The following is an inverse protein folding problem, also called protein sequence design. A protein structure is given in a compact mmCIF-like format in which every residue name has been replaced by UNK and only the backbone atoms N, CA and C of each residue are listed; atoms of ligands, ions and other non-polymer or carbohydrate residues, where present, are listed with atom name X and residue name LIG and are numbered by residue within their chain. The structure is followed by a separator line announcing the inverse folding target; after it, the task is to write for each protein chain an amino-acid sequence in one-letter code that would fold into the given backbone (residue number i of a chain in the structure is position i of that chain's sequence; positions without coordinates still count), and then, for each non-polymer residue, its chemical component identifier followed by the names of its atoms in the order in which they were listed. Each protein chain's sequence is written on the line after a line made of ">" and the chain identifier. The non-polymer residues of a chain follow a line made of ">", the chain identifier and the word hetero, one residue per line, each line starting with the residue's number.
data_IF_496270467176
#
_entry.id   IF_496270467176
#
_cell.length_a   1.000
_cell.length_b   1.000
_cell.length_c   1.000
_cell.angle_alpha   90.00
_cell.angle_beta   90.00
_cell.angle_gamma   90.00
#
_symmetry.space_group_name_H-M   'P 1'
#
loop_
_entity.id
_entity.type
_entity.pdbx_description
1 polymer ?
#
# COMPACT_ATOMS: atom_id res chain seq x y z
N UNK A 1 22.38 -15.19 -6.84
CA UNK A 1 22.29 -13.81 -5.95
C UNK A 1 20.18 -14.24 -5.39
N UNK A 2 19.71 -13.71 -4.54
CA UNK A 2 18.58 -14.40 -4.17
C UNK A 2 17.46 -13.63 -4.93
N UNK A 3 16.68 -14.00 -5.59
CA UNK A 3 15.67 -13.56 -6.71
C UNK A 3 15.12 -12.22 -5.92
N UNK A 4 14.81 -11.15 -6.30
CA UNK A 4 14.05 -9.97 -6.03
C UNK A 4 12.36 -9.86 -6.72
N UNK A 5 11.70 -9.51 -5.17
CA UNK A 5 10.18 -9.52 -5.70
C UNK A 5 9.81 -8.03 -5.03
N UNK A 6 9.20 -7.65 -5.97
CA UNK A 6 8.22 -5.94 -5.43
C UNK A 6 7.00 -6.40 -5.51
N UNK A 7 6.50 -6.63 -4.03
CA UNK A 7 5.04 -6.20 -4.23
C UNK A 7 4.39 -4.60 -3.65
N UNK A 8 3.04 -4.84 -4.43
CA UNK A 8 2.77 -3.03 -4.14
C UNK A 8 1.49 -3.65 -3.78
N UNK A 9 0.94 -2.27 -2.70
CA UNK A 9 -0.55 -2.05 -2.30
C UNK A 9 -1.12 -1.29 -3.21
N UNK A 10 -1.64 -1.84 -3.88
CA UNK A 10 -2.21 -0.81 -5.09
C UNK A 10 -3.67 -0.11 -4.53
N UNK A 11 -4.11 -0.09 -3.80
CA UNK A 11 -4.97 0.76 -3.27
C UNK A 11 -4.33 2.02 -2.77
N UNK A 12 -3.26 2.01 -1.37
CA UNK A 12 -2.47 2.82 -0.75
C UNK A 12 -2.03 3.66 -2.28
N UNK A 13 -1.04 3.06 -3.02
CA UNK A 13 -0.39 3.75 -4.26
C UNK A 13 -1.34 4.71 -5.04
N UNK A 14 -2.40 4.13 -5.72
CA UNK A 14 -4.05 5.15 -6.43
C UNK A 14 -4.59 6.09 -5.03
N UNK A 15 -4.67 5.70 -4.16
CA UNK A 15 -4.80 6.98 -3.23
C UNK A 15 -3.80 8.00 -3.14
N UNK A 16 -2.70 7.71 -2.84
CA UNK A 16 -1.30 8.57 -2.86
C UNK A 16 -1.46 9.46 -4.01
N UNK A 17 -1.56 8.49 -5.14
CA UNK A 17 -1.33 9.25 -6.60
C UNK A 17 -2.18 10.48 -6.61
N UNK A 18 -3.97 9.86 -6.44
CA UNK A 18 -4.86 11.01 -6.41
C UNK A 18 -4.75 12.09 -5.22
N UNK A 19 -4.45 12.01 -4.22
CA UNK A 19 -3.98 13.17 -3.40
C UNK A 19 -3.02 14.00 -3.27
N UNK A 20 -1.94 13.43 -3.95
CA UNK A 20 -0.65 14.20 -3.93
C UNK A 20 -0.94 15.18 -5.43
N UNK A 21 -1.44 14.79 -6.52
CA UNK A 21 -2.03 15.35 -7.83
C UNK A 21 -3.34 15.98 -7.48
N UNK A 22 -4.26 15.93 -6.77
CA UNK A 22 -5.41 16.72 -6.74
C UNK A 22 -5.48 18.07 -7.32
N UNK A 23 -4.46 18.98 -6.30
CA UNK A 23 -4.47 20.08 -6.49
C UNK A 23 -3.26 20.91 -7.39
N UNK A 24 -2.44 20.05 -7.83
CA UNK A 24 -1.44 20.36 -8.55
C UNK A 24 -1.25 20.32 -9.85
N UNK A 25 -2.02 19.61 -11.02
CA UNK A 25 -2.21 19.06 -11.88
C UNK A 25 -3.49 18.85 -12.21
N UNK A 26 -4.76 19.19 -13.07
CA UNK A 26 -5.86 18.47 -13.43
C UNK A 26 -5.20 17.89 -14.77
N UNK A 27 -5.02 16.66 -14.48
CA UNK A 27 -4.41 15.94 -15.89
C UNK A 27 -6.01 14.92 -16.76
N UNK A 28 -6.43 15.04 -17.66
CA UNK A 28 -7.13 14.69 -17.93
C UNK A 28 -7.14 14.13 -19.57
N UNK A 29 -7.66 13.17 -19.99
CA UNK A 29 -7.49 12.43 -21.87
C UNK A 29 -8.86 14.06 -22.33
N UNK A 30 -8.52 13.77 -23.84
CA UNK A 30 -9.37 14.69 -24.24
C UNK A 30 -10.81 14.54 -24.35
N UNK A 31 -10.92 13.78 -23.76
CA UNK A 31 -12.63 13.28 -23.45
C UNK A 31 -13.18 13.42 -22.06
N UNK A 32 -12.19 14.39 -21.25
CA UNK A 32 -12.29 14.85 -20.35
C UNK A 32 -12.37 14.02 -19.00
N UNK A 33 -11.52 12.41 -19.02
CA UNK A 33 -11.87 11.62 -18.18
C UNK A 33 -10.08 11.89 -17.22
N UNK A 34 -10.35 12.04 -15.69
CA UNK A 34 -9.29 12.53 -15.29
C UNK A 34 -8.52 11.17 -15.18
N UNK A 35 -7.14 11.38 -15.29
CA UNK A 35 -5.50 10.89 -15.14
C UNK A 35 -5.03 11.07 -14.27
N UNK A 36 -5.05 12.30 -13.18
CA UNK A 36 -3.76 12.64 -12.90
C UNK A 36 -3.44 11.22 -11.00
N UNK A 37 -4.16 9.98 -11.15
CA UNK A 37 -4.23 9.39 -10.25
C UNK A 37 -3.52 8.11 -10.92
N UNK A 38 -3.67 8.17 -11.82
CA UNK A 38 -2.89 6.95 -13.40
C UNK A 38 -1.38 7.61 -12.90
N UNK A 39 -1.36 8.70 -13.65
CA UNK A 39 -0.08 8.90 -13.53
C UNK A 39 0.88 9.00 -12.50
N UNK A 40 0.55 9.32 -11.07
CA UNK A 40 0.79 9.49 -10.38
C UNK A 40 1.43 8.00 -9.86
N UNK A 41 0.22 6.85 -9.99
CA UNK A 41 0.94 5.72 -9.74
C UNK A 41 1.85 5.14 -10.58
N UNK A 42 1.78 5.92 -11.89
CA UNK A 42 2.45 5.13 -12.80
C UNK A 42 4.61 5.50 -12.76
N UNK A 43 4.33 6.78 -12.08
CA UNK A 43 5.58 7.43 -11.68
C UNK A 43 6.20 6.92 -10.33
N UNK A 44 5.93 6.94 -9.02
CA UNK A 44 5.67 5.67 -8.28
C UNK A 44 6.53 4.41 -8.78
N UNK A 45 5.23 3.34 -9.23
CA UNK A 45 5.54 2.42 -9.87
C UNK A 45 6.99 1.99 -10.74
N UNK A 46 7.31 3.05 -11.29
CA UNK A 46 8.37 3.11 -12.43
C UNK A 46 9.84 3.22 -11.29
N UNK A 47 9.68 4.73 -10.37
CA UNK A 47 10.46 4.49 -9.70
C UNK A 47 10.83 3.94 -8.51
N UNK A 48 10.01 2.76 -7.95
CA UNK A 48 10.28 1.52 -7.51
C UNK A 48 11.29 0.18 -8.24
N UNK A 49 10.61 0.24 -9.02
CA UNK A 49 11.02 -0.67 -10.30
C UNK A 49 12.91 -0.15 -10.32
N UNK A 50 13.12 1.03 -10.62
CA UNK A 50 14.89 1.43 -11.02
C UNK A 50 15.29 1.51 -9.40
N UNK A 51 14.40 1.78 -8.10
CA UNK A 51 15.67 1.54 -7.10
C UNK A 51 15.91 0.14 -6.30
N UNK A 52 14.87 -1.14 -6.74
CA UNK A 52 15.02 -1.88 -6.46
C UNK A 52 15.26 -3.32 -7.40
N UNK A 53 15.22 -2.68 -8.92
CA UNK A 53 15.30 -3.77 -9.63
C UNK A 53 14.74 -4.90 -9.72
N UNK A 54 13.58 -5.32 -9.90
CA UNK A 54 12.98 -6.50 -9.46
C UNK A 54 13.07 -7.61 -10.53
N UNK A 55 12.64 -9.13 -10.19
CA UNK A 55 12.82 -10.05 -10.75
C UNK A 55 11.42 -10.46 -11.60
N UNK A 56 10.84 -10.02 -10.34
CA UNK A 56 9.10 -10.01 -10.13
C UNK A 56 8.16 -8.88 -9.62
N UNK A 57 7.12 -8.41 -10.19
CA UNK A 57 6.28 -7.81 -9.62
C UNK A 57 5.06 -8.09 -9.17
N UNK A 58 4.00 -8.11 -7.96
CA UNK A 58 3.07 -8.44 -7.75
C UNK A 58 2.00 -7.10 -7.19
N UNK A 59 1.10 -6.68 -8.10
CA UNK A 59 0.24 -5.65 -7.26
C UNK A 59 -0.90 -6.24 -6.69
N UNK A 60 -1.35 -6.00 -5.31
CA UNK A 60 -2.56 -6.09 -4.72
C UNK A 60 -3.49 -5.54 -4.49
N UNK A 61 -4.71 -5.38 -4.69
CA UNK A 61 -5.82 -4.85 -4.84
C UNK A 61 -6.78 -5.71 -3.56
N UNK A 62 -7.51 -4.56 -3.09
CA UNK A 62 -9.01 -5.17 -2.44
C UNK A 62 -9.62 -5.12 -3.05
N UNK A 63 -10.39 -6.40 -2.92
CA UNK A 63 -11.77 -6.75 -3.67
C UNK A 63 -12.95 -5.89 -4.24
N UNK A 64 -13.17 -4.99 -2.99
CA UNK A 64 -14.21 -4.18 -2.38
C UNK A 64 -15.39 -4.71 -2.00
N UNK A 65 -15.32 -5.56 -1.25
CA UNK A 65 -16.22 -6.22 -0.41
C UNK A 65 -15.81 -6.51 0.68
N UNK A 66 -17.44 -7.17 1.87
CA UNK A 66 -16.71 -6.98 2.83
C UNK A 66 -15.54 -8.44 3.77
N UNK A 67 -14.94 -8.23 3.96
CA UNK A 67 -13.96 -9.01 4.46
C UNK A 67 -14.12 -9.40 6.01
N UNK A 68 -13.38 -10.24 6.53
CA UNK A 68 -13.53 -11.08 7.65
C UNK A 68 -13.30 -9.99 8.95
N UNK A 69 -12.79 -9.01 8.34
CA UNK A 69 -13.28 -7.91 10.18
C UNK A 69 -13.74 -7.19 9.90
N UNK A 70 -14.58 -7.07 8.85
CA UNK A 70 -15.92 -6.41 9.08
C UNK A 70 -16.92 -7.63 9.54
N UNK A 71 -16.76 -8.94 9.74
CA UNK A 71 -17.75 -9.42 10.12
C UNK A 71 -17.39 -9.97 12.05
N UNK A 72 -16.45 -9.59 12.17
CA UNK A 72 -15.82 -9.60 13.36
C UNK A 72 -15.84 -8.30 14.43
N UNK A 73 -15.99 -7.64 13.69
CA UNK A 73 -16.07 -6.11 13.68
C UNK A 73 -16.62 -4.88 12.96
N UNK A 74 -18.28 -4.82 13.46
CA UNK A 74 -19.36 -3.97 12.28
C UNK A 74 -19.03 -2.25 12.27
N UNK A 75 -17.96 -1.92 12.97
CA UNK A 75 -17.69 -0.92 12.94
C UNK A 75 -16.24 -0.43 12.05
N UNK A 76 -15.99 -1.57 11.36
CA UNK A 76 -14.29 -1.49 11.31
C UNK A 76 -14.97 -0.76 9.74
N UNK A 77 -13.72 0.40 9.61
CA UNK A 77 -13.62 1.17 8.58
C UNK A 77 -15.22 1.92 7.91
N UNK A 78 -16.00 1.27 9.19
CA UNK A 78 -17.42 2.38 8.71
C UNK A 78 -16.84 4.03 9.11
N UNK A 79 -16.32 4.99 9.22
CA UNK A 79 -15.84 6.43 9.25
C UNK A 79 -15.54 6.65 7.98
N UNK A 80 -15.38 5.56 6.96
CA UNK A 80 -14.77 6.00 5.66
C UNK A 80 -15.49 6.57 4.69
N UNK A 81 -15.31 7.87 4.18
CA UNK A 81 -15.91 8.22 3.26
C UNK A 81 -16.07 7.78 1.67
N UNK A 82 -17.26 7.89 0.68
CA UNK A 82 -17.43 7.56 -0.13
C UNK A 82 -16.26 7.94 -0.89
N UNK A 83 -15.46 7.02 -2.30
CA UNK A 83 -14.26 7.55 -2.71
C UNK A 83 -15.00 8.74 -3.87
N UNK A 84 -14.15 9.89 -4.43
CA UNK A 84 -14.52 10.61 -5.02
C UNK A 84 -14.66 10.06 -6.38
N UNK A 85 -15.39 10.04 -7.43
CA UNK A 85 -16.04 9.98 -8.72
C UNK A 85 -14.86 9.71 -9.83
N UNK A 86 -13.88 11.01 -9.29
CA UNK A 86 -12.81 11.17 -10.47
C UNK A 86 -11.97 10.30 -9.77
N UNK A 87 -11.65 9.54 -8.97
CA UNK A 87 -10.73 8.73 -8.88
C UNK A 87 -11.24 7.34 -8.95
N UNK A 88 -12.73 6.69 -9.01
CA UNK A 88 -13.10 5.91 -8.89
C UNK A 88 -13.00 5.35 -10.45
N UNK A 89 -13.01 6.29 -11.27
CA UNK A 89 -12.83 6.18 -12.89
C UNK A 89 -11.45 5.94 -13.37
N UNK A 90 -10.67 5.84 -12.33
CA UNK A 90 -9.60 5.69 -12.66
C UNK A 90 -8.83 4.53 -12.15
N UNK A 91 -9.50 3.37 -11.99
CA UNK A 91 -8.86 2.43 -10.94
C UNK A 91 -9.09 1.17 -12.28
N UNK A 92 -10.01 1.28 -12.97
CA UNK A 92 -10.01 0.65 -14.35
C UNK A 92 -8.88 0.75 -15.17
N UNK A 93 -8.57 2.26 -15.41
CA UNK A 93 -6.97 2.26 -16.49
C UNK A 93 -5.80 1.93 -15.84
N UNK A 94 -5.79 1.86 -14.59
CA UNK A 94 -4.39 1.78 -13.58
C UNK A 94 -4.26 -0.11 -14.41
N UNK A 95 -6.08 -0.61 -13.94
CA UNK A 95 -5.24 -2.01 -13.88
C UNK A 95 -5.47 -2.05 -15.41
N UNK A 96 -6.03 -1.66 -16.28
CA UNK A 96 -5.57 -2.08 -17.67
C UNK A 96 -4.19 -1.67 -18.05
N UNK A 97 -3.49 -0.46 -17.97
CA UNK A 97 -2.01 -0.29 -17.95
C UNK A 97 -1.07 -1.57 -17.27
N UNK A 98 -1.51 -1.90 -15.99
CA UNK A 98 -1.01 -3.00 -15.39
C UNK A 98 -0.62 -4.34 -16.56
N UNK A 99 -1.89 -5.13 -17.02
CA UNK A 99 -2.26 -6.21 -17.86
C UNK A 99 -1.39 -5.81 -18.70
N UNK A 100 -1.29 -4.30 -19.96
CA UNK A 100 -0.93 -4.06 -20.43
C UNK A 100 0.81 -4.04 -20.34
N UNK A 101 1.39 -3.97 -19.63
CA UNK A 101 3.05 -4.11 -18.95
C UNK A 101 2.82 -5.31 -18.51
N UNK A 102 2.21 -6.48 -18.58
CA UNK A 102 2.09 -7.69 -18.26
C UNK A 102 2.60 -7.88 -16.94
N UNK A 103 2.48 -6.41 -16.06
CA UNK A 103 2.62 -7.11 -14.16
C UNK A 103 1.35 -7.64 -13.43
N UNK A 104 1.48 -8.34 -12.98
CA UNK A 104 0.86 -9.82 -12.21
C UNK A 104 -0.22 -8.33 -11.54
N UNK A 105 -1.40 -8.49 -11.29
CA UNK A 105 -2.43 -8.02 -9.86
C UNK A 105 -3.12 -9.61 -9.56
N UNK A 106 -3.26 -9.14 -8.36
CA UNK A 106 -4.35 -10.00 -7.77
C UNK A 106 -5.10 -9.48 -6.31
N UNK A 107 -6.03 -9.93 -6.37
CA UNK A 107 -7.55 -9.62 -5.66
C UNK A 107 -8.12 -10.71 -4.76
N UNK A 108 -8.64 -11.09 -3.85
CA UNK A 108 -9.29 -12.28 -3.13
C UNK A 108 -10.31 -11.59 -2.13
N UNK A 109 -11.78 -12.15 -2.49
CA UNK A 109 -12.82 -11.58 -1.93
C UNK A 109 -12.69 -11.75 -0.77
N UNK A 110 -13.33 -11.35 0.54
CA UNK A 110 -13.32 -11.41 1.93
C UNK A 110 -11.57 -11.52 2.44
N UNK A 111 -10.70 -10.38 1.63
CA UNK A 111 -9.52 -10.30 2.10
C UNK A 111 -8.95 -9.05 1.57
N UNK A 112 -8.10 -8.13 2.21
CA UNK A 112 -7.61 -6.84 1.96
C UNK A 112 -6.09 -7.13 1.16
N UNK A 113 -5.33 -6.33 0.48
CA UNK A 113 -4.43 -6.00 -0.09
C UNK A 113 -3.51 -6.46 0.92
N UNK A 114 -3.49 -6.21 2.29
CA UNK A 114 -2.47 -6.30 2.96
C UNK A 114 -2.48 -7.66 3.48
N UNK A 115 -3.47 -8.59 3.68
CA UNK A 115 -3.73 -10.03 4.26
C UNK A 115 -2.47 -10.75 3.17
N UNK A 116 -3.17 -10.28 1.62
CA UNK A 116 -2.27 -10.50 0.08
C UNK A 116 -1.09 -10.40 0.47
N UNK A 117 -0.44 -9.07 0.56
CA UNK A 117 1.10 -8.68 0.33
C UNK A 117 1.67 -9.90 1.85
N UNK A 118 1.04 -9.57 3.16
CA UNK A 118 1.26 -10.40 4.26
C UNK A 118 1.74 -12.02 3.99
N UNK A 119 0.94 -12.26 2.98
CA UNK A 119 0.94 -13.50 2.95
C UNK A 119 2.23 -14.32 2.19
N UNK A 120 2.04 -13.46 0.85
CA UNK A 120 3.26 -13.46 -0.08
C UNK A 120 4.88 -13.15 0.42
N UNK A 121 4.87 -12.27 1.29
CA UNK A 121 5.72 -11.94 2.22
C UNK A 121 6.40 -12.86 2.55
N UNK A 122 5.44 -13.99 3.86
CA UNK A 122 5.42 -14.80 4.59
C UNK A 122 6.06 -16.31 3.67
N UNK A 123 5.46 -16.50 2.84
CA UNK A 123 5.47 -17.65 1.96
C UNK A 123 6.75 -17.80 1.13
N UNK A 124 7.14 -16.51 0.77
CA UNK A 124 8.70 -16.95 -0.12
C UNK A 124 9.84 -16.16 0.32
N UNK A 125 9.96 -17.25 1.15
CA UNK A 125 11.19 -17.09 2.16
C UNK A 125 12.65 -17.18 1.20
N UNK A 126 12.70 -17.86 -0.03
CA UNK A 126 13.23 -17.93 -0.99
C UNK A 126 13.83 -16.60 -1.92
N UNK A 127 13.32 -15.51 -1.40
CA UNK A 127 13.42 -14.63 -2.67
C UNK A 127 13.67 -13.39 -1.41
N UNK A 128 14.19 -12.32 -1.95
CA UNK A 128 14.07 -11.14 -1.38
C UNK A 128 12.95 -10.12 -1.63
N UNK A 129 12.33 -9.78 -0.56
CA UNK A 129 10.82 -8.95 -1.14
C UNK A 129 10.50 -7.82 -0.39
N UNK A 130 10.69 -6.46 -1.28
CA UNK A 130 10.43 -5.42 -1.09
C UNK A 130 9.03 -5.33 -1.41
N UNK A 131 8.39 -4.27 -0.31
CA UNK A 131 6.85 -3.78 -0.24
C UNK A 131 6.61 -2.46 -0.83
N UNK A 132 6.35 -1.83 -1.66
CA UNK A 132 5.88 -0.51 -1.63
C UNK A 132 4.35 -0.18 -1.00
N UNK A 133 4.52 0.67 -0.37
CA UNK A 133 3.14 1.05 -0.19
C UNK A 133 3.60 2.79 0.76
N UNK A 134 2.30 2.96 1.15
CA UNK A 134 1.85 4.56 2.07
C UNK A 134 1.64 4.06 3.40
N UNK A 135 1.48 2.96 3.87
CA UNK A 135 0.79 2.28 4.89
C UNK A 135 1.87 1.86 5.69
N UNK A 136 1.57 2.49 7.31
CA UNK A 136 2.89 1.89 8.12
C UNK A 136 2.57 0.76 8.62
N UNK A 137 1.22 0.37 8.54
CA UNK A 137 1.23 -1.14 9.22
C UNK A 137 1.62 -2.09 8.27
N UNK A 138 2.18 -1.79 7.08
CA UNK A 138 3.17 -2.77 6.42
C UNK A 138 4.22 -2.80 7.12
N UNK A 139 4.83 -2.25 7.92
CA UNK A 139 6.06 -2.34 8.67
C UNK A 139 6.12 -3.59 9.54
N UNK A 140 4.84 -3.56 10.45
CA UNK A 140 5.28 -5.51 10.90
C UNK A 140 5.66 -6.31 10.22
N UNK A 141 5.72 -6.18 8.81
CA UNK A 141 6.27 -7.25 8.49
C UNK A 141 7.59 -7.58 7.90
N UNK A 142 8.30 -6.35 8.23
CA UNK A 142 9.37 -6.68 7.73
C UNK A 142 10.71 -7.49 8.64
N UNK A 143 11.14 -8.09 8.20
CA UNK A 143 12.47 -9.15 8.55
C UNK A 143 13.58 -9.56 7.61
N UNK A 144 14.50 -10.43 8.07
CA UNK A 144 15.65 -10.43 7.25
C UNK A 144 15.86 -10.80 5.90
N UNK A 145 14.70 -11.16 5.46
CA UNK A 145 13.76 -11.37 3.70
C UNK A 145 13.22 -10.67 3.72
N UNK A 146 12.62 -9.24 4.07
CA UNK A 146 11.37 -8.36 4.02
C UNK A 146 11.53 -7.41 4.29
N UNK A 147 11.47 -6.15 3.11
CA UNK A 147 11.99 -4.51 3.20
C UNK A 147 10.65 -4.32 2.87
N UNK A 148 10.48 -2.96 3.63
CA UNK A 148 9.24 -2.16 2.27
C UNK A 148 9.88 -0.94 2.46
N UNK A 149 9.64 -0.25 1.38
CA UNK A 149 9.47 1.02 0.36
C UNK A 149 8.55 1.70 0.91
N UNK A 150 8.57 2.45 1.49
CA UNK A 150 7.98 3.61 2.57
C UNK A 150 7.64 4.58 1.44
N UNK A 151 6.70 5.16 1.29
CA UNK A 151 6.43 6.51 0.51
C UNK A 151 6.46 7.40 1.67
N UNK A 152 7.16 8.61 1.74
CA UNK A 152 6.81 9.69 3.02
C UNK A 152 6.29 10.58 2.36
N UNK A 153 6.64 11.65 1.29
CA UNK A 153 5.78 12.57 0.44
C UNK A 153 5.72 12.86 -0.95
N UNK A 154 4.51 13.56 -1.71
CA UNK A 154 4.28 13.32 -2.99
C UNK A 154 4.73 11.91 -3.25
N UNK A 155 5.29 12.12 -4.42
CA UNK A 155 5.18 10.88 -5.15
C UNK A 155 6.42 10.04 -5.45
N UNK A 156 7.83 11.32 -5.24
CA UNK A 156 8.63 10.51 -5.39
C UNK A 156 10.15 10.54 -4.56
N UNK A 157 9.28 10.81 -2.72
CA UNK A 157 10.23 10.77 -1.73
C UNK A 157 9.47 8.88 -1.13
N UNK A 158 10.83 8.50 -1.19
CA UNK A 158 10.71 6.94 -1.06
C UNK A 158 11.50 6.50 0.02
N UNK A 159 11.97 5.69 1.13
CA UNK A 159 12.15 5.49 2.07
C UNK A 159 12.23 3.92 1.96
N UNK A 160 13.62 3.31 1.83
CA UNK A 160 13.73 2.02 2.06
C UNK A 160 13.77 1.39 3.58
N UNK A 161 12.85 0.55 4.68
CA UNK A 161 12.61 0.23 5.65
C UNK A 161 13.19 -0.69 5.89
N UNK A 162 14.36 -1.09 6.56
CA UNK A 162 14.62 -2.48 6.87
C UNK A 162 14.48 -2.30 8.85
N UNK A 163 14.86 -3.83 9.22
CA UNK A 163 15.03 -3.86 10.88
C UNK A 163 15.64 -2.42 11.58
N UNK A 164 16.76 -2.19 10.89
CA UNK A 164 17.65 -1.20 11.50
C UNK A 164 17.24 -0.10 11.36
N UNK A 165 16.38 0.60 10.33
CA UNK A 165 15.92 1.46 9.74
C UNK A 165 14.45 1.86 10.63
N UNK A 166 13.84 0.67 10.73
CA UNK A 166 12.67 1.02 11.65
C UNK A 166 13.46 1.44 12.89
N UNK A 167 14.12 1.01 13.53
CA UNK A 167 14.54 1.03 14.72
C UNK A 167 15.10 2.57 15.16
N UNK A 168 15.75 2.66 14.54
CA UNK A 168 17.06 3.92 14.29
C UNK A 168 15.77 5.00 13.90
N UNK A 169 14.76 4.78 13.08
CA UNK A 169 13.41 5.91 13.04
C UNK A 169 12.23 6.19 13.77
N UNK A 170 11.81 5.00 14.56
CA UNK A 170 10.25 5.32 15.22
C UNK A 170 11.04 4.60 16.55
N UNK A 171 11.49 4.40 16.59
CA UNK A 171 12.45 3.40 18.06
C UNK A 171 11.74 1.75 18.13
N UNK A 172 11.16 1.42 17.39
CA UNK A 172 10.30 -0.12 17.44
C UNK A 172 10.86 -1.24 16.71
N UNK A 173 10.87 -1.97 17.16
CA UNK A 173 10.29 -3.25 16.43
C UNK A 173 9.60 -3.95 15.06
N UNK A 174 9.62 -4.26 14.33
CA UNK A 174 8.51 -4.71 13.70
C UNK A 174 7.00 -5.31 14.49
N UNK A 175 7.59 -6.01 14.99
CA UNK A 175 6.48 -7.12 15.99
C UNK A 175 6.05 -5.82 16.73
N UNK A 176 6.72 -4.62 17.63
CA UNK A 176 5.84 -3.66 18.59
C UNK A 176 5.47 -2.67 17.37
N UNK A 177 5.10 -2.35 16.57
CA UNK A 177 4.30 -2.23 15.39
C UNK A 177 3.25 -2.55 15.49
N UNK A 178 2.76 -4.02 15.97
CA UNK A 178 1.18 -4.28 16.29
C UNK A 178 0.83 -3.90 17.40
N UNK A 179 1.90 -3.95 18.44
CA UNK A 179 1.38 -3.56 20.01
C UNK A 179 1.17 -2.12 19.90
N UNK A 180 1.79 -1.34 19.11
CA UNK A 180 1.96 0.00 19.35
C UNK A 180 0.48 0.56 18.60
N UNK A 181 0.02 0.01 17.48
CA UNK A 181 -1.27 -0.15 17.15
C UNK A 181 -2.55 -0.62 17.81
N UNK A 182 -2.56 -1.56 18.63
CA UNK A 182 -2.72 -2.33 19.56
C UNK A 182 -3.55 -0.83 20.32
N UNK A 183 -2.19 -0.32 21.22
CA UNK A 183 -2.47 0.76 22.47
C UNK A 183 -3.21 2.31 21.70
N UNK A 184 -2.37 2.55 20.40
CA UNK A 184 -2.96 3.76 20.19
C UNK A 184 -4.32 3.60 19.15
N UNK A 185 -4.69 2.75 18.67
CA UNK A 185 -5.74 2.21 18.06
C UNK A 185 -5.62 2.97 16.41
N UNK A 186 -6.36 2.90 15.61
CA UNK A 186 -6.43 3.52 14.00
C UNK A 186 -7.65 3.62 13.68
N UNK A 187 -7.38 5.39 13.95
CA UNK A 187 -8.80 6.30 13.60
C UNK A 187 -9.33 5.99 12.04
N UNK A 188 -8.49 6.05 11.01
CA UNK A 188 -8.57 5.72 9.39
C UNK A 188 -9.75 4.41 9.07
N UNK A 189 -9.36 3.04 9.93
CA UNK A 189 -10.15 1.72 10.12
C UNK A 189 -11.14 1.99 11.67
N UNK A 190 -11.08 2.84 12.00
CA UNK A 190 -12.44 3.33 12.86
C UNK A 190 -12.15 2.08 13.99
N UNK A 191 -10.95 1.86 14.87
CA UNK A 191 -10.62 1.11 15.71
C UNK A 191 -10.28 2.04 16.95
N UNK A 192 -10.94 1.38 18.00
CA UNK A 192 -10.50 2.42 19.21
C UNK A 192 -9.36 2.21 20.18
N UNK A 193 -8.29 3.06 19.89
CA UNK A 193 -6.97 2.89 21.19
C UNK A 193 -7.70 2.67 22.55
N UNK A 194 -6.58 3.09 23.67
CA UNK A 194 -6.34 2.94 25.04
C UNK A 194 -6.68 4.43 24.99
N UNK A 195 -7.70 4.89 25.94
CA UNK A 195 -7.68 6.05 26.38
C UNK A 195 -6.62 7.17 26.85
N UNK A 196 -5.90 8.15 26.36
CA UNK A 196 -4.52 9.02 26.81
C UNK A 196 -3.58 8.25 26.41
N UNK A 197 -3.50 7.49 25.05
CA UNK A 197 -2.13 6.63 24.54
C UNK A 197 -2.43 7.44 23.22
N UNK A 198 -0.60 7.76 22.80
CA UNK A 198 -0.98 8.51 21.04
C UNK A 198 0.52 8.37 20.69
N UNK A 199 0.69 8.88 19.56
CA UNK A 199 1.71 8.99 19.48
C UNK A 199 2.85 9.87 20.25
#
# INVERSE_FOLDING_TARGET
>A
MKKLLLLLDGNSMLFRAYYATLYTHRMTTSNGIPTNAVYGFVMMLNKAIDIIEPDKILVAWDAGKPTFRHKQFAAYKGTRKPLDEELIVQFPIVREYLDAAGIKRYEQEGYEADDIIGSMAKCCKDVQTTILTSDRDLLQLIDSSTHVLLMKKGLSEMELMDEQNLLDTYGITPSQVIDMKGLMGDTADNIPGVAGVGE
#
